data_IF_373070625362
#
_entry.id   IF_373070625362
#
_cell.length_a   1.000
_cell.length_b   1.000
_cell.length_c   1.000
_cell.angle_alpha   90.00
_cell.angle_beta   90.00
_cell.angle_gamma   90.00
#
_symmetry.space_group_name_H-M   'P 1'
#
loop_
_entity.id
_entity.type
_entity.pdbx_description
1 polymer ?
#
# COMPACT_ATOMS: atom_id res chain seq x y z
N UNK A 1 -11.76 -19.53 -8.53
CA UNK A 1 -10.43 -18.86 -8.07
C UNK A 1 -10.83 -17.71 -9.26
N UNK A 2 -11.75 -16.67 -8.86
CA UNK A 2 -12.12 -15.97 -10.01
C UNK A 2 -10.98 -14.96 -10.16
N UNK A 3 -10.28 -14.11 -11.53
CA UNK A 3 -9.38 -12.62 -11.33
C UNK A 3 -10.18 -12.28 -10.74
N UNK A 4 -8.93 -10.89 -9.63
CA UNK A 4 -9.34 -9.88 -9.24
C UNK A 4 -10.08 -8.94 -10.12
N UNK A 5 -11.31 -8.65 -9.30
CA UNK A 5 -12.47 -7.51 -10.14
C UNK A 5 -10.78 -6.56 -11.08
N UNK A 6 -11.03 -5.78 -11.85
CA UNK A 6 -10.59 -4.74 -12.61
C UNK A 6 -11.23 -3.41 -10.88
N UNK A 7 -10.09 -3.18 -10.44
CA UNK A 7 -10.25 -2.00 -9.54
C UNK A 7 -9.06 -1.13 -9.16
N UNK A 8 -8.87 0.05 -8.81
CA UNK A 8 -7.95 0.96 -8.10
C UNK A 8 -7.40 0.83 -7.06
N UNK A 9 -6.47 0.71 -7.05
CA UNK A 9 -5.56 0.99 -5.33
C UNK A 9 -4.72 2.23 -5.35
N UNK A 10 -4.94 2.51 -3.75
CA UNK A 10 -4.43 3.78 -3.30
C UNK A 10 -3.91 4.00 -2.08
N UNK A 11 -2.44 4.32 -2.07
CA UNK A 11 -1.34 4.71 -0.98
C UNK A 11 -2.25 5.80 0.10
N UNK A 12 -2.15 6.17 1.41
CA UNK A 12 -2.68 7.67 1.62
C UNK A 12 -1.91 7.71 3.18
N UNK A 13 -1.34 8.89 3.22
CA UNK A 13 -0.35 9.22 4.31
C UNK A 13 -1.48 9.87 5.25
N UNK A 14 -1.67 9.55 5.77
CA UNK A 14 -2.76 10.43 7.48
C UNK A 14 -1.83 10.00 8.37
N UNK A 15 -2.46 11.64 9.22
CA UNK A 15 -2.04 11.98 10.84
C UNK A 15 -2.52 10.78 11.96
N UNK A 16 -2.14 10.55 13.04
CA UNK A 16 -2.54 9.70 14.05
C UNK A 16 -4.64 9.41 14.08
N UNK A 17 -5.11 10.98 13.57
CA UNK A 17 -6.53 10.79 13.56
C UNK A 17 -6.89 10.49 12.49
N UNK A 18 -6.30 10.47 11.71
CA UNK A 18 -6.98 9.77 10.62
C UNK A 18 -7.69 10.88 9.28
N UNK A 19 -7.68 12.42 10.12
CA UNK A 19 -8.44 13.27 9.83
C UNK A 19 -7.87 14.18 8.91
N UNK A 20 -6.34 14.20 8.41
CA UNK A 20 -6.03 14.90 7.40
C UNK A 20 -5.06 13.63 6.59
N UNK A 21 -5.88 13.41 5.27
CA UNK A 21 -5.66 12.22 4.55
C UNK A 21 -5.03 12.59 3.37
N UNK A 22 -4.06 12.43 2.98
CA UNK A 22 -3.31 12.57 1.64
C UNK A 22 -2.81 11.41 0.51
N UNK A 23 -3.14 11.44 -0.60
CA UNK A 23 -3.14 10.59 -1.34
C UNK A 23 -1.50 10.64 -1.51
N UNK A 24 -1.00 9.92 -2.04
CA UNK A 24 0.39 9.61 -2.30
C UNK A 24 0.53 9.03 -3.59
N UNK A 25 -0.11 7.81 -3.70
CA UNK A 25 0.09 6.61 -4.98
C UNK A 25 -1.61 6.79 -5.50
N UNK A 26 -1.95 5.94 -6.55
CA UNK A 26 -2.72 5.69 -7.02
C UNK A 26 -2.60 4.89 -8.54
N UNK A 27 -3.28 3.21 -8.39
CA UNK A 27 -2.85 2.99 -9.67
C UNK A 27 -4.11 2.09 -9.96
N UNK A 28 -4.46 1.66 -11.58
CA UNK A 28 -5.01 0.25 -11.47
C UNK A 28 -4.74 -1.27 -10.46
N UNK A 29 -5.64 -1.69 -10.40
CA UNK A 29 -4.84 -3.20 -9.89
C UNK A 29 -4.00 -4.05 -10.41
N UNK A 30 -4.70 -4.21 -11.98
CA UNK A 30 -3.94 -4.90 -12.86
C UNK A 30 -2.40 -4.30 -13.28
N UNK A 31 -2.21 -3.38 -12.92
CA UNK A 31 -0.67 -2.26 -13.03
C UNK A 31 -0.02 -3.05 -12.16
N UNK A 32 -0.75 -3.29 -10.94
CA UNK A 32 0.32 -4.23 -9.88
C UNK A 32 0.30 -4.97 -9.44
N UNK A 33 -0.78 -6.23 -10.15
CA UNK A 33 -0.19 -7.76 -10.84
C UNK A 33 0.87 -8.18 -10.74
N UNK A 34 1.53 -9.63 -10.51
CA UNK A 34 2.39 -10.35 -10.42
C UNK A 34 2.79 -10.50 -11.73
N UNK A 35 1.26 -10.41 -12.72
CA UNK A 35 1.67 -10.98 -13.86
C UNK A 35 1.96 -9.86 -14.96
N UNK A 36 1.91 -8.02 -14.71
CA UNK A 36 1.73 -7.36 -15.30
C UNK A 36 3.41 -7.17 -16.10
N UNK A 37 3.59 -5.88 -17.01
CA UNK A 37 4.88 -5.58 -17.10
C UNK A 37 5.38 -4.71 -15.79
N UNK A 38 6.73 -5.35 -15.64
CA UNK A 38 8.02 -4.58 -14.53
C UNK A 38 8.11 -3.25 -14.37
N UNK A 39 7.58 -2.75 -16.04
CA UNK A 39 8.15 -1.19 -16.34
C UNK A 39 6.98 -0.37 -15.47
N UNK A 40 5.64 -1.59 -15.73
CA UNK A 40 4.47 -0.22 -15.37
C UNK A 40 3.66 -0.72 -13.65
N UNK A 41 4.83 -1.24 -13.00
CA UNK A 41 4.73 -1.69 -11.54
C UNK A 41 5.93 -0.72 -10.63
N UNK A 42 6.36 0.43 -11.38
CA UNK A 42 7.22 1.33 -10.87
C UNK A 42 6.37 2.18 -10.11
N UNK A 43 6.28 2.37 -8.62
CA UNK A 43 5.68 3.69 -7.69
C UNK A 43 6.49 4.79 -8.04
N UNK A 44 6.04 5.41 -8.66
CA UNK A 44 6.12 6.87 -8.67
C UNK A 44 5.12 7.83 -7.50
N UNK A 45 5.92 8.31 -6.53
CA UNK A 45 5.10 9.24 -5.71
C UNK A 45 4.71 10.45 -6.25
N UNK A 46 2.87 10.55 -5.98
CA UNK A 46 2.56 11.65 -6.24
C UNK A 46 3.52 13.38 -5.49
N UNK A 47 4.07 12.77 -4.21
CA UNK A 47 4.42 13.76 -3.54
C UNK A 47 5.37 13.23 -2.47
N UNK A 48 6.57 14.26 -2.47
CA UNK A 48 8.16 13.57 -1.77
C UNK A 48 7.63 13.67 -0.08
N UNK A 49 6.35 13.88 0.54
CA UNK A 49 5.72 13.50 1.85
C UNK A 49 6.59 12.74 2.41
N UNK A 50 7.12 12.83 3.67
CA UNK A 50 7.42 11.68 4.87
C UNK A 50 6.14 11.77 5.58
N UNK A 51 6.01 11.05 5.98
CA UNK A 51 5.09 10.78 7.20
C UNK A 51 5.91 10.11 8.55
N UNK A 52 5.39 10.03 9.47
CA UNK A 52 6.37 10.74 10.69
C UNK A 52 5.83 9.94 11.74
N UNK A 53 6.25 9.47 12.58
CA UNK A 53 6.20 8.87 14.48
C UNK A 53 4.72 8.96 14.47
N UNK A 54 3.49 8.14 15.00
CA UNK A 54 2.31 8.36 15.19
C UNK A 54 1.25 8.49 13.93
N UNK A 55 2.28 8.91 12.89
CA UNK A 55 1.14 8.95 11.68
C UNK A 55 0.82 7.33 11.17
N UNK A 56 0.22 7.47 9.76
CA UNK A 56 -0.70 6.26 9.41
C UNK A 56 -0.21 6.22 8.18
N UNK A 57 0.32 5.00 7.65
CA UNK A 57 0.03 4.90 5.97
C UNK A 57 -1.33 3.52 5.77
N UNK A 58 -2.48 3.95 4.97
CA UNK A 58 -3.20 3.50 4.57
C UNK A 58 -3.39 3.31 3.34
N UNK A 59 -3.39 1.54 2.99
CA UNK A 59 -3.59 0.72 1.69
C UNK A 59 -5.43 1.24 1.42
N UNK A 60 -5.76 1.45 0.54
CA UNK A 60 -7.15 0.95 0.06
C UNK A 60 -7.08 0.50 -1.59
N UNK A 61 -9.02 0.11 -1.56
CA UNK A 61 -8.78 -0.55 -2.85
C UNK A 61 -10.23 -0.10 -3.07
N UNK A 62 -10.45 0.43 -4.10
CA UNK A 62 -12.36 0.42 -4.91
C UNK A 62 -12.37 -0.57 -5.78
N UNK A 63 -13.44 -1.42 -6.03
CA UNK A 63 -13.50 -3.01 -6.50
C UNK A 63 -15.09 -2.60 -7.72
N UNK A 64 -15.02 -2.76 -8.48
CA UNK A 64 -16.32 -2.86 -9.41
C UNK A 64 -17.13 -3.52 -8.59
N UNK A 65 -16.87 -4.87 -7.79
CA UNK A 65 -17.94 -5.55 -7.61
C UNK A 65 -18.25 -6.07 -6.10
N UNK A 66 -19.04 -6.74 -5.42
CA UNK A 66 -18.91 -6.65 -3.73
C UNK A 66 -18.21 -7.70 -3.71
N UNK A 67 -17.18 -8.16 -2.86
CA UNK A 67 -16.75 -9.67 -2.91
C UNK A 67 -16.21 -9.59 -1.22
N UNK A 68 -14.96 -10.16 -1.17
CA UNK A 68 -13.84 -10.31 -0.05
C UNK A 68 -12.48 -10.86 -0.69
N UNK A 69 -11.71 -9.39 0.22
CA UNK A 69 -10.40 -10.09 -0.10
C UNK A 69 -9.71 -10.73 0.79
N UNK A 70 -9.07 -12.10 0.35
CA UNK A 70 -8.66 -13.30 0.95
C UNK A 70 -7.06 -13.11 1.41
N UNK A 71 -6.78 -12.52 2.46
CA UNK A 71 -5.33 -12.03 3.08
C UNK A 71 -4.49 -13.28 2.80
N UNK A 72 -4.96 -14.56 3.50
CA UNK A 72 -4.42 -16.29 3.34
C UNK A 72 -3.77 -16.17 1.96
N UNK A 73 -4.65 -15.66 0.86
CA UNK A 73 -4.29 -15.63 -0.61
C UNK A 73 -3.62 -14.36 -1.31
N UNK A 74 -4.13 -13.52 -0.55
CA UNK A 74 -3.20 -12.07 -1.58
C UNK A 74 -2.04 -11.86 -1.18
N UNK A 75 -1.91 -10.75 -2.00
CA UNK A 75 0.23 -10.80 -1.31
C UNK A 75 0.06 -9.15 -1.75
N UNK A 76 1.00 -8.70 -0.69
CA UNK A 76 1.12 -6.95 -0.64
C UNK A 76 2.78 -6.86 -0.41
N UNK A 77 2.99 -6.07 -1.33
CA UNK A 77 4.46 -5.44 -1.37
C UNK A 77 4.69 -4.32 -2.10
N UNK A 78 4.39 -3.34 -0.34
CA UNK A 78 5.35 -1.85 -1.19
C UNK A 78 6.43 -1.55 -0.65
N UNK A 79 7.35 -0.85 -1.72
CA UNK A 79 8.83 -0.39 -1.11
C UNK A 79 8.44 0.78 -0.47
N UNK A 80 9.24 1.14 0.58
CA UNK A 80 9.08 2.24 1.34
C UNK A 80 10.93 2.28 2.14
N UNK A 81 10.98 3.90 2.18
CA UNK A 81 12.37 4.07 2.87
C UNK A 81 11.98 4.65 4.81
N UNK A 82 12.74 4.02 5.39
CA UNK A 82 12.89 3.73 6.32
C UNK A 82 13.83 4.98 7.25
N UNK A 83 13.35 5.87 7.50
CA UNK A 83 14.15 7.33 8.06
C UNK A 83 14.56 6.83 9.76
N UNK A 84 15.45 6.37 10.33
CA UNK A 84 15.54 6.14 11.72
C UNK A 84 16.11 8.29 11.98
N UNK A 85 15.34 8.96 13.00
CA UNK A 85 15.25 9.94 13.16
C UNK A 85 16.60 10.01 14.19
N UNK A 86 16.56 9.04 14.53
CA UNK A 86 18.18 9.68 15.63
C UNK A 86 19.41 9.33 15.47
N UNK A 87 19.48 8.30 14.66
CA UNK A 87 21.06 8.09 13.52
C UNK A 87 20.62 8.63 12.42
N UNK A 88 20.02 9.13 11.85
CA UNK A 88 19.70 9.44 10.61
C UNK A 88 20.02 8.85 9.21
N UNK A 89 19.76 7.33 9.92
CA UNK A 89 19.98 6.34 8.95
C UNK A 89 18.64 5.93 7.67
N UNK A 90 19.06 5.67 6.86
CA UNK A 90 17.86 5.08 5.62
C UNK A 90 18.50 3.90 5.34
N UNK A 91 16.81 3.78 5.62
CA UNK A 91 16.96 1.94 4.92
C UNK A 91 15.75 1.34 3.96
N UNK A 92 16.30 1.23 2.98
CA UNK A 92 15.26 0.90 1.78
C UNK A 92 14.55 -0.78 2.52
N UNK A 93 13.41 -0.85 2.69
CA UNK A 93 12.60 -1.69 2.83
C UNK A 93 11.01 -1.91 1.76
N UNK A 94 10.27 -3.02 2.60
CA UNK A 94 9.02 -3.71 2.26
C UNK A 94 7.96 -3.70 3.49
N UNK A 95 6.94 -3.04 3.10
CA UNK A 95 5.57 -3.28 3.81
C UNK A 95 5.32 -4.24 3.26
N UNK A 96 4.39 -5.13 3.95
CA UNK A 96 3.53 -6.55 3.47
C UNK A 96 2.61 -6.39 3.84
N UNK A 97 1.65 -7.48 3.47
CA UNK A 97 0.35 -8.25 4.09
C UNK A 97 0.47 -8.13 5.61
N UNK A 98 1.48 -9.18 6.01
CA UNK A 98 1.93 -8.87 7.41
C UNK A 98 1.65 -7.90 8.71
N UNK A 99 2.69 -6.63 7.23
CA UNK A 99 3.18 -5.69 8.64
C UNK A 99 1.39 -4.35 8.49
N UNK A 100 0.61 -4.72 7.73
CA UNK A 100 -0.62 -3.78 7.54
C UNK A 100 -1.78 -4.64 7.91
N UNK A 101 -2.51 -5.74 8.42
CA UNK A 101 -3.11 -6.28 9.33
C UNK A 101 -3.49 -7.59 8.53
N UNK A 102 -4.12 -8.45 9.40
CA UNK A 102 -4.09 -10.18 9.39
C UNK A 102 -5.01 -10.94 9.29
N UNK A 103 -6.37 -9.68 8.47
CA UNK A 103 -8.07 -10.47 8.94
C UNK A 103 -8.20 -10.22 7.35
N UNK A 104 -9.06 -10.87 6.80
CA UNK A 104 -10.14 -10.63 5.99
C UNK A 104 -10.82 -9.54 5.50
N UNK A 105 -11.17 -8.82 4.23
CA UNK A 105 -11.90 -7.62 4.16
C UNK A 105 -12.97 -7.67 3.48
N UNK A 106 -14.07 -6.98 3.92
CA UNK A 106 -15.03 -7.28 3.09
C UNK A 106 -15.20 -5.59 2.25
N UNK A 107 -15.40 -5.92 0.69
CA UNK A 107 -15.10 -4.91 -0.38
C UNK A 107 -16.33 -4.36 -0.54
N UNK A 108 -16.99 -3.55 -0.81
CA UNK A 108 -17.74 -2.87 -1.34
C UNK A 108 -17.86 -2.63 -2.63
N UNK A 109 -18.85 -2.86 -3.67
CA UNK A 109 -18.64 -2.14 -4.91
C UNK A 109 -18.71 -0.64 -5.33
N UNK A 110 -17.65 -0.16 -5.48
CA UNK A 110 -17.49 1.30 -6.18
C UNK A 110 -17.08 1.82 -5.16
N UNK A 111 -17.28 1.63 -3.50
CA UNK A 111 -16.03 2.25 -3.07
C UNK A 111 -14.91 2.23 -2.46
N UNK A 112 -14.24 3.35 -1.82
CA UNK A 112 -12.98 3.05 -1.58
C UNK A 112 -13.19 2.52 -0.13
N UNK A 113 -12.38 1.15 0.06
CA UNK A 113 -12.55 0.27 1.36
C UNK A 113 -10.79 -0.11 1.85
N UNK A 114 -10.75 0.51 3.03
CA UNK A 114 -9.40 0.38 3.48
C UNK A 114 -9.04 -1.56 3.90
N UNK A 115 -7.77 -1.45 2.80
CA UNK A 115 -7.13 -3.53 3.33
C UNK A 115 -6.57 -3.19 4.19
N UNK A 116 -5.73 -1.92 4.70
CA UNK A 116 -4.57 -2.13 5.81
C UNK A 116 -4.00 -0.83 6.00
N UNK A 117 -3.54 -0.96 7.28
CA UNK A 117 -2.87 0.68 8.01
C UNK A 117 -1.86 -0.07 9.01
N UNK A 118 -0.69 0.56 8.01
CA UNK A 118 0.86 0.30 9.17
C UNK A 118 1.09 1.99 9.52
N UNK A 119 0.54 1.89 11.32
CA UNK A 119 1.22 2.80 12.14
C UNK A 119 2.57 3.28 12.35
N UNK A 120 3.33 4.24 12.12
CA UNK A 120 4.81 4.42 11.56
C UNK A 120 5.40 4.32 13.33
N UNK A 121 6.58 3.65 13.73
CA UNK A 121 6.55 2.91 14.98
C UNK A 121 7.48 4.53 15.09
N UNK A 122 7.54 4.53 17.14
CA UNK A 122 8.25 6.02 17.58
C UNK A 122 9.99 5.84 17.09
N UNK A 123 10.59 7.30 16.62
CA UNK A 123 11.91 7.39 16.27
C UNK A 123 11.67 7.09 14.40
N UNK A 124 11.05 6.63 14.05
CA UNK A 124 10.79 6.28 12.77
C UNK A 124 10.38 7.55 11.49
N UNK A 125 10.50 7.77 10.31
CA UNK A 125 10.10 8.53 9.68
C UNK A 125 9.93 7.81 8.08
N UNK A 126 8.91 7.87 7.23
CA UNK A 126 8.99 6.71 6.19
C UNK A 126 8.45 7.61 5.02
N UNK A 127 9.00 7.22 4.08
CA UNK A 127 8.74 8.07 2.50
C UNK A 127 8.20 6.68 1.64
N UNK A 128 7.67 6.98 0.63
CA UNK A 128 6.95 5.62 -0.18
C UNK A 128 8.47 5.52 -1.31
N UNK A 129 8.78 4.59 -2.01
CA UNK A 129 9.70 4.26 -3.07
C UNK A 129 11.36 4.31 -2.05
N UNK A 130 11.69 3.67 -3.15
CA UNK A 130 13.73 2.95 -2.84
C UNK A 130 13.87 3.96 -3.42
N UNK A 131 15.55 4.24 -3.41
CA UNK A 131 16.29 4.79 -4.07
C UNK A 131 16.46 4.61 -5.43
N UNK A 132 15.71 5.10 -6.76
CA UNK A 132 15.74 4.73 -7.68
C UNK A 132 17.37 4.57 -8.37
N UNK A 133 17.77 4.12 -8.85
CA UNK A 133 17.49 2.90 -10.15
C UNK A 133 17.13 1.43 -9.40
N UNK A 134 16.93 1.18 -7.97
CA UNK A 134 16.79 -0.10 -8.31
C UNK A 134 15.14 -0.79 -7.07
N UNK A 135 14.33 -1.10 -7.48
CA UNK A 135 13.56 -2.22 -6.98
C UNK A 135 12.04 -0.84 -6.31
N UNK A 136 11.31 0.11 -6.63
CA UNK A 136 10.70 0.93 -6.36
C UNK A 136 9.19 0.05 -6.87
N UNK A 137 9.05 -1.08 -6.70
CA UNK A 137 8.26 -1.81 -7.43
C UNK A 137 7.04 -1.95 -6.19
N UNK A 138 5.86 -1.97 -6.83
CA UNK A 138 4.85 -2.18 -6.03
C UNK A 138 4.05 -3.55 -6.89
N UNK A 139 3.92 -4.54 -5.54
CA UNK A 139 3.10 -5.52 -6.01
C UNK A 139 1.84 -6.17 -5.22
N UNK A 140 0.60 -6.17 -5.44
CA UNK A 140 -0.81 -6.00 -4.56
C UNK A 140 -1.62 -6.78 -6.26
N UNK A 141 -1.44 -7.72 -5.35
CA UNK A 141 -2.75 -9.19 -5.84
C UNK A 141 -3.29 -9.37 -5.02
N UNK A 142 -4.81 -8.96 -5.28
CA UNK A 142 -5.67 -9.72 -4.10
C UNK A 142 -6.57 -11.51 -4.40
N UNK A 143 -6.85 -12.42 -3.98
CA UNK A 143 -7.58 -13.44 -4.35
C UNK A 143 -9.29 -12.66 -3.96
N UNK A 144 -9.75 -12.73 -4.56
CA UNK A 144 -11.15 -12.51 -4.55
C UNK A 144 -12.58 -13.62 -4.23
N UNK A 145 -12.99 -13.66 -3.03
CA UNK A 145 -13.67 -14.76 -2.61
C UNK A 145 -15.07 -14.41 -2.93
N UNK A 146 -16.14 -14.69 -3.37
CA UNK A 146 -17.09 -14.49 -3.62
C UNK A 146 -18.18 -15.18 -2.84
#
# INVERSE_FOLDING_TARGET
MTASDEGDVRIVFADASQSNRRKVFEAPTERLDQSALQSEQIIVPLSAETVHQDDVIIVEVKVGTASTADYGLSSIQIPITKLNKSTKQETPTFLRDSDLRSADVTLTAGVWVVLGTYTVSAQEAIKLGQRIPDNSRAYISFTENA
#
